data_IF_200604655536
#
_entry.id   IF_200604655536
#
_cell.length_a   1.000
_cell.length_b   1.000
_cell.length_c   1.000
_cell.angle_alpha   90.00
_cell.angle_beta   90.00
_cell.angle_gamma   90.00
#
_symmetry.space_group_name_H-M   'P 1'
#
loop_
_entity.id
_entity.type
_entity.pdbx_description
1 polymer ?
#
# COMPACT_ATOMS: atom_id res chain seq x y z
N UNK A 1 -8.06 -18.36 -26.15
CA UNK A 1 -7.00 -18.50 -25.14
C UNK A 1 -7.85 -20.21 -24.91
N UNK A 2 -6.88 -20.99 -24.58
CA UNK A 2 -7.35 -22.12 -23.57
C UNK A 2 -6.67 -23.08 -22.43
N UNK A 3 -7.05 -23.26 -21.41
CA UNK A 3 -6.03 -23.94 -20.59
C UNK A 3 -5.93 -25.16 -20.77
N UNK A 4 -4.57 -25.65 -20.16
CA UNK A 4 -4.38 -27.10 -20.75
C UNK A 4 -3.33 -27.92 -19.29
N UNK A 5 -3.58 -29.24 -18.71
CA UNK A 5 -2.82 -29.15 -17.67
C UNK A 5 -1.66 -29.93 -18.23
N UNK A 6 -0.55 -30.23 -17.40
CA UNK A 6 0.80 -30.50 -17.88
C UNK A 6 1.32 -31.60 -16.31
N UNK A 7 1.09 -32.78 -16.74
CA UNK A 7 2.45 -32.96 -15.46
C UNK A 7 3.97 -33.31 -15.40
N UNK A 8 4.49 -32.80 -14.82
CA UNK A 8 5.71 -32.89 -14.58
C UNK A 8 6.41 -33.68 -13.51
N UNK A 9 6.85 -34.97 -14.20
CA UNK A 9 8.13 -35.74 -13.52
C UNK A 9 9.43 -34.97 -12.79
N UNK A 10 8.79 -34.78 -11.04
CA UNK A 10 10.44 -34.22 -10.36
C UNK A 10 11.31 -35.23 -10.01
N UNK A 11 12.54 -35.32 -9.55
CA UNK A 11 13.30 -36.15 -9.33
C UNK A 11 12.94 -36.63 -7.88
N UNK A 12 12.60 -37.92 -8.35
CA UNK A 12 11.44 -38.48 -7.04
C UNK A 12 10.32 -38.65 -7.41
N UNK A 13 9.67 -40.10 -6.63
CA UNK A 13 8.05 -40.16 -7.10
C UNK A 13 7.17 -39.36 -7.16
N UNK A 14 7.57 -37.98 -7.20
CA UNK A 14 5.87 -37.16 -7.00
C UNK A 14 5.85 -36.31 -8.19
N UNK A 15 4.54 -36.85 -8.68
CA UNK A 15 4.39 -35.75 -10.06
C UNK A 15 3.51 -34.58 -9.73
N UNK A 16 3.46 -33.53 -10.89
CA UNK A 16 3.26 -32.30 -10.23
C UNK A 16 2.31 -32.02 -11.58
N UNK A 17 0.85 -31.22 -10.92
CA UNK A 17 -0.03 -31.31 -11.91
C UNK A 17 0.39 -29.42 -12.10
N UNK A 18 0.41 -29.04 -13.17
CA UNK A 18 0.54 -27.38 -13.52
C UNK A 18 -0.74 -27.35 -15.35
N UNK A 19 -1.16 -26.45 -14.80
CA UNK A 19 -2.00 -25.81 -15.52
C UNK A 19 -1.17 -24.70 -16.98
N UNK A 20 -1.70 -24.37 -17.36
CA UNK A 20 -0.60 -23.51 -18.57
C UNK A 20 -1.90 -22.76 -19.31
N UNK A 21 -2.46 -21.55 -19.43
CA UNK A 21 -3.18 -20.69 -20.54
C UNK A 21 -2.48 -20.79 -21.41
N UNK A 22 -2.80 -21.27 -22.54
CA UNK A 22 -2.27 -21.11 -24.14
C UNK A 22 -3.46 -20.44 -25.08
N UNK A 23 -2.84 -20.19 -25.67
CA UNK A 23 -2.85 -19.39 -27.02
C UNK A 23 -2.70 -19.92 -28.53
N UNK A 24 -3.74 -19.41 -29.37
CA UNK A 24 -3.02 -20.22 -30.64
C UNK A 24 -2.27 -19.42 -31.84
N UNK A 25 -1.54 -18.66 -32.06
CA UNK A 25 -0.91 -18.07 -33.13
C UNK A 25 -0.95 -18.02 -34.56
N UNK A 26 -1.59 -17.88 -35.35
CA UNK A 26 -1.37 -17.73 -36.64
C UNK A 26 0.14 -17.29 -36.76
N UNK A 27 1.11 -17.85 -37.27
CA UNK A 27 2.28 -18.16 -38.41
C UNK A 27 2.16 -18.00 -39.40
N UNK A 28 3.46 -17.54 -40.34
CA UNK A 28 3.56 -18.03 -41.73
C UNK A 28 3.91 -19.53 -42.04
N UNK A 29 4.36 -20.25 -41.19
CA UNK A 29 4.48 -21.65 -41.08
C UNK A 29 3.01 -22.67 -40.48
N UNK A 30 2.14 -21.94 -40.01
CA UNK A 30 1.04 -22.42 -39.93
C UNK A 30 0.35 -22.16 -38.37
N UNK A 31 -0.60 -22.64 -37.52
CA UNK A 31 -0.51 -22.38 -36.09
C UNK A 31 0.09 -22.80 -35.35
N UNK A 32 0.71 -22.00 -34.40
CA UNK A 32 1.34 -22.19 -33.65
C UNK A 32 0.53 -22.16 -32.24
N UNK A 33 1.22 -23.37 -31.39
CA UNK A 33 0.22 -22.95 -29.68
C UNK A 33 2.17 -21.90 -29.06
N UNK A 34 1.27 -21.23 -27.94
CA UNK A 34 2.01 -20.09 -27.58
C UNK A 34 1.82 -20.69 -25.84
N UNK A 35 2.38 -20.64 -25.28
CA UNK A 35 2.15 -20.36 -23.33
C UNK A 35 2.22 -19.15 -22.90
N UNK A 36 0.71 -18.32 -22.62
CA UNK A 36 0.80 -17.02 -21.97
C UNK A 36 1.42 -16.77 -20.83
N UNK A 37 0.98 -17.85 -19.54
CA UNK A 37 0.57 -17.93 -18.23
C UNK A 37 0.95 -19.40 -17.80
N UNK A 38 2.10 -19.31 -16.88
CA UNK A 38 1.59 -20.58 -16.24
C UNK A 38 0.75 -20.44 -14.82
N UNK A 39 0.05 -21.13 -15.04
CA UNK A 39 -1.22 -20.71 -13.56
C UNK A 39 -1.15 -21.68 -12.39
N UNK A 40 -0.05 -22.22 -12.42
CA UNK A 40 -0.04 -22.90 -11.11
C UNK A 40 -0.81 -24.51 -11.06
N UNK A 41 -0.99 -25.24 -9.78
CA UNK A 41 -2.03 -25.74 -9.65
C UNK A 41 -3.68 -24.91 -10.08
N UNK A 42 -4.31 -25.27 -10.45
CA UNK A 42 -5.59 -24.45 -10.50
C UNK A 42 -6.05 -25.89 -10.07
N UNK A 43 -7.24 -24.55 -8.30
CA UNK A 43 -8.13 -25.93 -7.78
C UNK A 43 -10.00 -24.72 -8.83
N UNK A 44 -9.68 -25.42 -9.89
CA UNK A 44 -11.23 -25.43 -10.52
C UNK A 44 -11.17 -26.59 -11.29
N UNK A 45 -12.78 -26.99 -11.35
CA UNK A 45 -13.41 -28.62 -12.22
C UNK A 45 -12.76 -27.77 -13.48
N UNK A 46 -12.72 -28.96 -14.44
CA UNK A 46 -12.48 -28.82 -15.90
C UNK A 46 -13.49 -28.02 -16.64
N UNK A 47 -14.84 -28.32 -16.43
CA UNK A 47 -15.74 -27.77 -17.23
C UNK A 47 -15.52 -26.40 -16.66
N UNK A 48 -14.81 -25.60 -15.73
CA UNK A 48 -14.93 -24.41 -15.78
C UNK A 48 -13.72 -23.42 -16.16
N UNK A 49 -12.82 -24.24 -16.50
CA UNK A 49 -11.48 -23.86 -17.21
C UNK A 49 -11.67 -22.99 -18.56
N UNK A 50 -13.02 -23.67 -19.24
CA UNK A 50 -13.14 -22.66 -20.61
C UNK A 50 -13.78 -21.51 -20.09
N UNK A 51 -14.46 -21.08 -19.35
CA UNK A 51 -14.93 -19.80 -18.44
C UNK A 51 -13.45 -19.08 -18.33
N UNK A 52 -13.12 -19.76 -17.10
CA UNK A 52 -11.16 -18.58 -17.27
C UNK A 52 -10.91 -18.38 -18.19
N UNK A 53 -10.73 -19.08 -19.17
CA UNK A 53 -9.83 -18.53 -19.89
C UNK A 53 -10.96 -17.64 -20.82
N UNK A 54 -11.87 -17.65 -21.04
CA UNK A 54 -12.70 -16.71 -22.01
C UNK A 54 -12.88 -15.30 -21.36
N UNK A 55 -12.77 -15.44 -19.90
CA UNK A 55 -12.73 -14.26 -18.75
C UNK A 55 -11.33 -13.92 -18.97
N UNK A 56 -9.90 -14.45 -18.44
CA UNK A 56 -9.38 -13.65 -18.87
C UNK A 56 -9.35 -13.20 -20.31
N UNK A 57 -9.51 -13.67 -21.03
CA UNK A 57 -9.28 -12.77 -22.57
C UNK A 57 -10.40 -11.64 -22.65
N UNK A 58 -11.23 -11.82 -22.10
CA UNK A 58 -12.33 -10.45 -22.41
C UNK A 58 -11.71 -9.25 -21.30
N UNK A 59 -11.10 -9.46 -20.05
CA UNK A 59 -10.43 -8.36 -19.52
C UNK A 59 -9.10 -7.97 -20.18
N UNK A 60 -8.46 -9.00 -21.07
CA UNK A 60 -7.47 -8.80 -21.63
C UNK A 60 -7.60 -7.56 -22.91
N UNK A 61 -9.10 -8.05 -23.32
CA UNK A 61 -9.35 -7.22 -24.63
C UNK A 61 -10.47 -6.07 -24.04
N UNK A 62 -10.03 -5.57 -22.51
CA UNK A 62 -11.23 -4.65 -22.31
C UNK A 62 -12.55 -4.71 -22.46
N UNK A 63 -12.93 -5.91 -22.95
CA UNK A 63 -14.99 -6.14 -23.06
C UNK A 63 -15.16 -6.37 -21.99
N UNK A 64 -16.35 -5.13 -21.63
CA UNK A 64 -17.07 -5.28 -20.47
C UNK A 64 -17.82 -6.80 -21.00
N UNK A 65 -17.84 -7.58 -19.71
CA UNK A 65 -18.81 -8.66 -19.66
C UNK A 65 -20.37 -8.16 -19.56
N UNK A 66 -21.45 -8.73 -20.19
CA UNK A 66 -22.62 -8.37 -20.75
C UNK A 66 -23.54 -8.71 -19.38
N UNK A 67 -22.70 -10.16 -18.72
CA UNK A 67 -24.00 -10.52 -17.63
C UNK A 67 -22.76 -10.80 -16.62
N UNK A 68 -23.47 -10.95 -15.40
CA UNK A 68 -22.67 -11.00 -14.46
C UNK A 68 -22.33 -12.56 -14.27
N UNK A 69 -20.87 -13.18 -14.35
CA UNK A 69 -19.89 -14.34 -14.37
C UNK A 69 -19.96 -15.00 -13.19
N UNK A 70 -19.58 -15.74 -12.41
CA UNK A 70 -19.23 -16.53 -11.39
C UNK A 70 -18.01 -15.55 -11.07
N UNK A 71 -18.69 -15.23 -9.76
CA UNK A 71 -17.55 -13.92 -8.98
C UNK A 71 -16.04 -14.61 -8.20
N UNK A 72 -15.98 -15.96 -8.27
CA UNK A 72 -14.43 -16.91 -7.65
C UNK A 72 -13.76 -17.11 -9.35
N UNK A 73 -14.42 -17.13 -10.46
CA UNK A 73 -14.04 -17.18 -11.80
C UNK A 73 -13.56 -16.00 -12.28
N UNK A 74 -14.47 -14.99 -11.70
CA UNK A 74 -13.95 -13.08 -12.58
C UNK A 74 -13.28 -12.84 -11.34
N UNK A 75 -12.92 -13.23 -10.40
CA UNK A 75 -11.29 -12.63 -9.41
C UNK A 75 -10.40 -13.17 -9.46
N UNK A 76 -10.48 -14.48 -9.94
CA UNK A 76 -9.39 -15.40 -10.67
C UNK A 76 -9.18 -14.80 -12.09
N UNK A 77 -9.71 -14.38 -13.15
CA UNK A 77 -9.72 -13.92 -14.34
C UNK A 77 -8.86 -12.50 -14.36
N UNK A 78 -9.53 -11.87 -13.37
CA UNK A 78 -8.37 -10.41 -13.48
C UNK A 78 -6.99 -10.60 -12.60
N UNK A 79 -6.72 -11.71 -11.47
CA UNK A 79 -5.74 -11.57 -11.10
C UNK A 79 -4.58 -11.92 -12.44
N UNK A 80 -4.98 -13.21 -12.58
CA UNK A 80 -4.55 -13.52 -14.03
C UNK A 80 -4.23 -12.72 -15.26
N UNK A 81 -4.95 -11.75 -15.75
CA UNK A 81 -5.08 -10.85 -16.89
C UNK A 81 -4.02 -9.71 -16.14
N UNK A 82 -3.79 -9.42 -14.99
CA UNK A 82 -3.04 -8.42 -14.43
C UNK A 82 -1.63 -9.13 -14.39
N UNK A 83 -1.50 -10.38 -14.30
CA UNK A 83 0.02 -10.79 -14.31
C UNK A 83 0.39 -10.72 -15.84
N UNK A 84 -0.56 -11.43 -16.98
CA UNK A 84 -0.17 -11.03 -18.27
C UNK A 84 0.03 -9.85 -18.90
N UNK A 85 -0.57 -8.90 -18.08
CA UNK A 85 -0.24 -7.55 -18.88
C UNK A 85 0.85 -7.05 -17.88
N UNK A 86 1.38 -7.25 -16.77
CA UNK A 86 3.14 -6.98 -15.98
C UNK A 86 3.83 -7.85 -17.11
N UNK A 87 3.77 -9.21 -17.41
CA UNK A 87 4.77 -10.05 -18.07
C UNK A 87 4.92 -9.19 -19.55
N UNK A 88 4.17 -9.08 -20.19
CA UNK A 88 3.83 -8.07 -21.61
C UNK A 88 4.50 -6.91 -21.71
N UNK A 89 4.14 -6.37 -20.08
CA UNK A 89 5.21 -5.02 -20.26
C UNK A 89 6.82 -4.94 -19.96
N UNK A 90 6.36 -5.81 -19.14
CA UNK A 90 8.74 -6.47 -18.72
C UNK A 90 9.09 -6.70 -20.44
N UNK A 91 7.89 -7.77 -20.95
CA UNK A 91 9.06 -7.86 -22.25
C UNK A 91 8.95 -6.74 -23.45
N UNK A 92 8.41 -5.78 -23.25
CA UNK A 92 8.39 -4.67 -24.29
C UNK A 92 7.10 -4.85 -25.16
N UNK A 93 6.52 -5.50 -25.53
CA UNK A 93 5.48 -5.95 -26.30
C UNK A 93 4.12 -5.40 -26.01
N UNK A 94 3.58 -5.19 -25.18
CA UNK A 94 2.36 -4.12 -25.13
C UNK A 94 2.64 -2.65 -25.21
N UNK A 95 2.10 -2.23 -26.03
CA UNK A 95 1.62 -0.50 -26.05
C UNK A 95 0.70 -0.59 -25.52
N UNK A 96 0.25 0.24 -24.68
CA UNK A 96 -1.26 0.20 -23.84
C UNK A 96 -2.10 -0.03 -24.30
N UNK A 97 -3.50 -0.29 -25.01
CA UNK A 97 -5.18 -0.48 -25.81
C UNK A 97 -5.71 0.57 -25.25
N UNK A 98 -5.37 1.59 -24.52
CA UNK A 98 -6.22 2.75 -24.34
C UNK A 98 -6.24 4.23 -25.08
N UNK A 99 -5.67 4.12 -26.05
CA UNK A 99 -5.36 5.03 -27.28
C UNK A 99 -6.11 5.30 -28.51
N UNK A 100 -7.00 4.30 -28.30
CA UNK A 100 -7.74 4.40 -29.41
C UNK A 100 -8.62 5.61 -30.16
N UNK A 101 -9.03 6.49 -28.82
CA UNK A 101 -9.57 7.94 -29.59
C UNK A 101 -8.91 8.92 -28.66
N UNK A 102 -7.43 9.09 -29.78
CA UNK A 102 -6.66 10.50 -28.93
C UNK A 102 -6.29 10.36 -30.97
N UNK A 103 -6.75 11.32 -31.63
CA UNK A 103 -6.40 11.81 -33.25
C UNK A 103 -5.47 11.08 -33.31
N UNK A 104 -4.71 10.38 -34.22
CA UNK A 104 -3.34 10.06 -35.23
C UNK A 104 -2.91 11.53 -35.39
N UNK A 105 -2.27 11.37 -34.10
CA UNK A 105 -0.25 11.88 -33.95
C UNK A 105 0.18 11.39 -35.28
N UNK A 106 0.24 12.03 -36.01
CA UNK A 106 1.76 11.46 -37.05
C UNK A 106 2.83 11.53 -36.10
N UNK A 107 3.60 10.06 -35.74
CA UNK A 107 4.77 9.96 -35.31
C UNK A 107 5.95 10.90 -36.15
N UNK A 108 5.69 12.33 -35.19
CA UNK A 108 7.00 12.56 -35.72
C UNK A 108 8.59 12.75 -35.36
N UNK A 109 9.12 11.83 -36.67
CA UNK A 109 10.89 11.59 -36.04
C UNK A 109 11.31 12.64 -36.18
N UNK A 110 12.12 12.82 -35.25
CA UNK A 110 13.12 14.12 -35.54
C UNK A 110 14.45 13.81 -35.16
N UNK A 111 15.64 14.22 -36.37
CA UNK A 111 16.65 13.51 -35.89
C UNK A 111 17.84 14.55 -35.12
N UNK A 112 18.20 13.77 -34.35
CA UNK A 112 18.66 14.31 -32.89
C UNK A 112 20.45 13.50 -33.02
N UNK A 113 21.13 14.71 -32.78
CA UNK A 113 22.72 14.65 -32.94
C UNK A 113 23.05 13.79 -31.52
N UNK A 114 22.81 12.30 -30.90
CA UNK A 114 23.20 11.68 -29.90
C UNK A 114 25.00 12.09 -29.03
N UNK A 115 25.36 12.57 -29.73
CA UNK A 115 26.93 13.03 -29.46
C UNK A 115 26.62 14.43 -29.01
N UNK A 116 25.69 15.24 -28.83
CA UNK A 116 25.26 16.73 -28.63
C UNK A 116 24.43 16.45 -27.22
N UNK A 117 24.26 15.85 -26.80
CA UNK A 117 23.74 15.09 -25.18
C UNK A 117 24.22 15.65 -24.02
N UNK A 118 24.28 16.48 -23.24
CA UNK A 118 24.93 16.55 -22.21
C UNK A 118 23.68 16.46 -20.81
N UNK A 119 24.05 15.33 -20.12
CA UNK A 119 23.09 15.07 -18.92
C UNK A 119 23.35 16.09 -17.86
N UNK A 120 22.60 16.79 -17.52
CA UNK A 120 22.46 18.02 -15.69
C UNK A 120 21.48 17.80 -15.43
N UNK A 121 21.58 17.94 -13.85
CA UNK A 121 20.50 17.84 -12.89
C UNK A 121 19.89 16.36 -12.87
N UNK A 122 20.70 15.55 -12.57
CA UNK A 122 20.22 13.80 -12.73
C UNK A 122 18.98 14.11 -11.26
N UNK A 123 17.69 13.51 -11.28
CA UNK A 123 16.90 13.62 -9.99
C UNK A 123 16.82 11.99 -10.44
N UNK A 124 16.26 10.98 -8.70
CA UNK A 124 15.73 10.25 -8.73
C UNK A 124 14.54 10.26 -9.11
N UNK A 125 13.59 9.66 -9.86
CA UNK A 125 12.38 9.57 -9.39
C UNK A 125 11.54 8.00 -9.42
N UNK A 126 11.76 6.99 -8.78
CA UNK A 126 11.69 6.02 -9.12
C UNK A 126 10.57 5.90 -7.75
N UNK A 127 11.13 5.58 -6.74
CA UNK A 127 10.33 5.21 -5.25
C UNK A 127 9.36 6.86 -4.71
N UNK A 128 9.54 7.46 -5.76
CA UNK A 128 8.96 8.95 -5.34
C UNK A 128 7.87 8.21 -6.68
N UNK A 129 8.03 7.91 -7.97
CA UNK A 129 6.98 7.95 -8.46
C UNK A 129 5.78 6.61 -7.77
N UNK A 130 6.06 5.64 -7.72
CA UNK A 130 5.24 4.58 -6.85
C UNK A 130 4.64 5.89 -5.56
N UNK A 131 5.10 6.11 -4.74
CA UNK A 131 4.73 6.63 -3.35
C UNK A 131 3.38 7.67 -3.93
N UNK A 132 3.90 8.59 -4.90
CA UNK A 132 2.67 9.48 -6.06
C UNK A 132 1.43 8.66 -6.51
N UNK A 133 1.99 7.85 -7.60
CA UNK A 133 0.86 7.21 -7.77
C UNK A 133 0.12 6.41 -6.97
N UNK A 134 0.76 5.69 -5.52
CA UNK A 134 -0.47 5.01 -5.11
C UNK A 134 -1.35 6.65 -4.05
N UNK A 135 -0.60 7.71 -3.46
CA UNK A 135 -1.28 8.56 -3.29
C UNK A 135 -2.33 9.15 -4.11
N UNK A 136 -2.38 8.86 -5.45
CA UNK A 136 -3.39 9.27 -6.33
C UNK A 136 -4.35 8.18 -6.57
N UNK A 137 -4.28 6.92 -6.08
CA UNK A 137 -4.95 5.78 -5.79
C UNK A 137 -5.63 5.66 -4.68
N UNK A 138 -5.06 5.86 -3.44
CA UNK A 138 -5.51 5.83 -2.84
C UNK A 138 -7.16 7.43 -2.41
N UNK A 139 -6.38 8.25 -3.16
CA UNK A 139 -7.38 9.49 -3.69
C UNK A 139 -6.93 10.60 -2.29
N UNK A 140 -5.51 10.66 -2.06
CA UNK A 140 -5.14 11.41 -1.34
C UNK A 140 -5.56 12.41 -0.89
N UNK A 141 -5.66 13.19 -2.17
CA UNK A 141 -6.23 14.71 -2.69
C UNK A 141 -7.59 15.27 -2.53
N UNK A 142 -8.44 14.27 -2.58
CA UNK A 142 -9.50 13.99 -2.12
C UNK A 142 -9.70 14.11 -0.89
N UNK A 143 -8.99 13.48 0.24
CA UNK A 143 -9.46 13.36 1.41
C UNK A 143 -8.73 14.66 2.10
N UNK A 144 -7.66 15.05 1.80
CA UNK A 144 -6.84 16.36 2.13
C UNK A 144 -7.64 17.49 2.22
N UNK A 145 -8.45 17.39 0.69
CA UNK A 145 -9.55 18.72 0.36
C UNK A 145 -10.39 18.80 0.77
N UNK A 146 -10.87 17.19 1.64
CA UNK A 146 -12.61 17.67 2.12
C UNK A 146 -12.47 18.11 3.35
N UNK A 147 -10.74 17.74 4.12
CA UNK A 147 -10.54 18.41 5.46
C UNK A 147 -9.62 20.13 5.53
N UNK A 148 -10.29 20.64 4.45
CA UNK A 148 -10.04 22.63 3.93
C UNK A 148 -8.34 22.29 3.68
N UNK A 149 -7.70 21.39 3.01
CA UNK A 149 -6.20 21.71 2.74
C UNK A 149 -6.40 22.46 1.38
N UNK A 150 -5.56 23.61 0.87
CA UNK A 150 -5.67 24.52 0.15
C UNK A 150 -4.55 23.55 -1.06
N UNK A 151 -4.63 23.50 -2.28
CA UNK A 151 -3.97 23.00 -3.42
C UNK A 151 -2.51 23.17 -2.79
N UNK A 152 -1.91 24.23 -2.44
CA UNK A 152 -0.23 24.38 -1.85
C UNK A 152 -0.18 23.60 -1.06
N UNK A 153 -0.82 23.35 -0.19
CA UNK A 153 -0.70 22.55 1.24
C UNK A 153 -0.74 21.15 0.39
N UNK A 154 -1.61 20.68 -0.30
CA UNK A 154 -1.93 19.27 -0.87
C UNK A 154 -0.34 19.43 -1.56
N UNK A 155 -0.23 19.93 -2.32
CA UNK A 155 1.26 19.61 -2.87
C UNK A 155 2.71 19.48 -1.43
N UNK A 156 2.96 20.36 -0.92
CA UNK A 156 3.70 20.50 0.50
C UNK A 156 3.54 19.08 1.09
N UNK A 157 2.17 18.40 1.49
CA UNK A 157 1.85 17.16 2.20
C UNK A 157 2.35 15.90 1.65
N UNK A 158 2.25 16.11 0.15
CA UNK A 158 3.13 14.70 -1.13
C UNK A 158 4.37 15.22 -0.95
N UNK A 159 4.88 16.31 -1.21
CA UNK A 159 6.43 16.19 -0.62
C UNK A 159 7.07 15.78 0.39
N UNK A 160 6.38 16.59 1.56
CA UNK A 160 6.70 15.80 2.84
C UNK A 160 6.23 14.36 3.49
N UNK A 161 5.61 13.87 3.26
CA UNK A 161 5.38 12.28 3.31
C UNK A 161 6.38 11.46 2.16
N UNK A 162 6.59 11.63 0.39
CA UNK A 162 7.29 11.07 -0.18
C UNK A 162 8.55 11.63 0.48
N UNK A 163 9.15 12.74 0.68
CA UNK A 163 10.20 12.75 1.37
C UNK A 163 10.25 11.76 2.33
N UNK A 164 9.90 11.64 3.49
CA UNK A 164 9.89 10.92 4.78
C UNK A 164 9.84 9.37 4.45
N UNK A 165 9.47 8.90 3.08
CA UNK A 165 9.15 7.14 2.74
C UNK A 165 10.67 7.08 1.81
N UNK A 166 11.17 7.97 0.82
CA UNK A 166 12.16 7.95 0.05
C UNK A 166 13.43 8.50 0.59
N UNK A 167 13.67 9.60 1.48
CA UNK A 167 14.87 9.73 2.06
C UNK A 167 14.89 10.62 3.56
N UNK A 168 14.51 9.58 4.39
CA UNK A 168 14.60 10.14 5.55
C UNK A 168 15.36 10.94 6.39
N UNK A 169 14.76 12.19 6.97
CA UNK A 169 15.63 13.01 7.63
C UNK A 169 14.91 14.46 7.83
N UNK A 170 15.26 15.44 8.44
CA UNK A 170 14.82 16.40 9.25
C UNK A 170 14.02 17.35 7.72
N UNK A 171 13.06 18.34 7.95
CA UNK A 171 12.71 19.16 6.94
C UNK A 171 13.29 19.64 6.16
N UNK A 172 15.10 20.35 6.79
CA UNK A 172 16.05 20.94 5.60
C UNK A 172 16.70 20.21 5.06
N UNK A 173 16.76 18.94 5.45
CA UNK A 173 17.22 17.58 4.77
C UNK A 173 15.94 17.22 3.83
N UNK A 174 15.06 17.43 3.94
CA UNK A 174 13.86 17.39 2.91
C UNK A 174 13.62 18.08 1.77
N UNK A 175 14.27 19.57 2.12
CA UNK A 175 13.87 20.23 1.26
C UNK A 175 15.27 20.22 0.17
N UNK A 176 16.64 20.09 0.81
CA UNK A 176 17.81 20.18 0.15
C UNK A 176 17.27 18.91 -0.89
N UNK A 177 17.20 17.50 -0.70
CA UNK A 177 16.85 16.21 -1.23
C UNK A 177 15.76 16.52 -2.90
N UNK A 178 14.79 17.05 -2.09
CA UNK A 178 13.67 17.59 -3.07
C UNK A 178 14.19 19.08 -3.71
N UNK A 179 15.13 19.98 -3.37
CA UNK A 179 15.28 20.39 -4.44
C UNK A 179 16.92 20.25 -5.55
N UNK A 180 17.59 19.15 -4.95
CA UNK A 180 18.89 19.15 -5.34
C UNK A 180 19.17 17.26 -6.34
N UNK A 181 18.27 16.77 -5.40
CA UNK A 181 18.16 14.70 -5.88
C UNK A 181 16.91 14.58 -6.43
N UNK A 182 15.58 15.03 -6.34
CA UNK A 182 14.28 14.41 -6.23
C UNK A 182 13.65 14.65 -7.20
N UNK A 183 12.95 14.50 -8.27
CA UNK A 183 12.19 14.73 -9.29
C UNK A 183 10.62 14.79 -8.80
N UNK A 184 10.11 14.80 -7.69
CA UNK A 184 9.12 15.30 -6.82
C UNK A 184 8.52 16.33 -7.19
N UNK A 185 9.08 17.95 -7.63
CA UNK A 185 8.82 19.08 -7.93
C UNK A 185 7.95 18.89 -9.10
N UNK A 186 8.82 18.10 -10.32
CA UNK A 186 8.42 18.10 -11.51
C UNK A 186 7.34 16.83 -11.67
N UNK A 187 7.60 16.41 -10.94
CA UNK A 187 6.29 15.16 -11.06
C UNK A 187 4.72 15.74 -10.78
N UNK A 188 4.74 16.45 -9.53
CA UNK A 188 3.78 17.49 -9.24
C UNK A 188 3.28 19.13 -9.97
N UNK A 189 4.06 18.92 -10.75
CA UNK A 189 3.90 20.22 -11.65
C UNK A 189 4.26 21.43 -10.74
N UNK A 190 4.62 21.44 -10.42
CA UNK A 190 4.61 22.36 -9.06
C UNK A 190 5.81 23.24 -8.91
N UNK A 191 5.67 24.21 -9.07
CA UNK A 191 6.73 25.76 -8.63
C UNK A 191 6.74 26.49 -7.40
N UNK A 192 6.18 25.37 -6.46
CA UNK A 192 6.11 26.03 -4.87
C UNK A 192 7.54 26.18 -4.76
N UNK A 193 7.40 26.93 -4.18
CA UNK A 193 8.79 27.77 -3.48
C UNK A 193 9.16 26.91 -1.93
N UNK A 194 9.94 25.59 -1.92
CA UNK A 194 10.26 24.97 -0.81
C UNK A 194 11.50 26.29 0.22
N UNK A 195 11.22 25.87 1.23
CA UNK A 195 12.06 26.10 2.73
C UNK A 195 11.37 25.39 4.02
N UNK A 196 12.00 24.97 4.78
CA UNK A 196 11.88 24.25 5.88
C UNK A 196 10.73 24.58 6.82
N UNK A 197 11.10 25.90 6.83
CA UNK A 197 9.51 26.48 7.59
C UNK A 197 7.79 26.05 7.39
N UNK A 198 7.77 25.98 5.85
CA UNK A 198 6.78 25.37 4.95
C UNK A 198 6.40 24.08 5.38
N UNK A 199 7.49 23.39 5.21
CA UNK A 199 7.31 21.62 5.77
C UNK A 199 7.20 21.81 7.16
N UNK A 200 7.53 22.40 8.08
CA UNK A 200 7.51 22.13 9.94
C UNK A 200 6.00 22.43 9.82
N UNK A 201 5.32 23.83 8.82
CA UNK A 201 3.82 23.61 8.97
C UNK A 201 2.99 23.10 8.61
N UNK A 202 3.35 22.09 7.47
CA UNK A 202 2.85 20.72 6.83
C UNK A 202 3.04 19.98 7.59
N UNK A 203 3.81 19.51 8.07
CA UNK A 203 4.02 18.49 9.34
C UNK A 203 2.91 19.03 10.50
N UNK A 204 2.63 20.54 11.12
CA UNK A 204 2.18 20.42 12.33
C UNK A 204 0.46 19.91 11.21
N UNK A 205 0.18 20.77 10.57
CA UNK A 205 -1.34 20.36 9.63
C UNK A 205 -1.86 19.07 9.57
N UNK A 206 -0.65 18.42 8.98
CA UNK A 206 -1.26 16.81 8.90
C UNK A 206 -1.61 16.49 10.03
N UNK A 207 -0.60 16.30 10.97
CA UNK A 207 -0.28 16.26 12.78
C UNK A 207 -2.58 16.66 13.41
N UNK A 208 -2.51 17.44 13.14
CA UNK A 208 -3.79 18.14 13.50
C UNK A 208 -4.94 17.53 13.31
N UNK A 209 -5.13 16.96 11.56
CA UNK A 209 -5.33 15.96 11.18
C UNK A 209 -5.57 15.12 10.69
N UNK A 210 -4.31 14.02 11.56
CA UNK A 210 -3.76 12.66 11.18
C UNK A 210 -5.11 11.75 11.10
N UNK A 211 -5.72 11.70 12.21
CA UNK A 211 -7.02 10.82 13.18
C UNK A 211 -7.86 11.00 12.05
N UNK A 212 -8.48 11.90 11.11
CA UNK A 212 -9.27 12.09 10.30
C UNK A 212 -8.91 11.43 8.90
N UNK A 213 -7.20 11.61 8.29
CA UNK A 213 -6.16 11.38 7.15
C UNK A 213 -6.47 9.72 7.61
N UNK A 214 -6.55 9.26 8.48
CA UNK A 214 -5.81 7.68 8.96
C UNK A 214 -7.34 6.92 8.95
N UNK A 215 -8.45 7.80 9.37
CA UNK A 215 -9.56 6.79 9.31
C UNK A 215 -10.16 6.97 7.73
N UNK A 216 -10.01 7.92 6.75
CA UNK A 216 -10.12 8.50 5.26
C UNK A 216 -9.29 7.16 4.47
N UNK A 217 -8.44 7.00 5.01
CA UNK A 217 -6.95 6.12 4.55
C UNK A 217 -7.31 4.65 4.47
N UNK A 218 -7.84 4.52 5.37
CA UNK A 218 -7.99 2.66 6.36
C UNK A 218 -9.26 2.32 5.62
N UNK A 219 -10.56 3.29 5.17
CA UNK A 219 -11.90 3.17 4.51
C UNK A 219 -11.21 3.11 3.46
N UNK A 220 -10.61 4.31 2.52
CA UNK A 220 -10.01 3.39 1.34
C UNK A 220 -9.64 2.62 1.17
N UNK A 221 -8.53 2.21 1.95
CA UNK A 221 -7.80 0.53 1.68
C UNK A 221 -8.62 -0.35 1.68
N UNK A 222 -9.59 -0.73 2.88
CA UNK A 222 -10.88 -1.67 3.07
C UNK A 222 -11.32 -1.74 1.36
N UNK A 223 -12.06 -0.44 0.79
CA UNK A 223 -12.87 -0.48 -0.49
C UNK A 223 -11.44 -1.33 -1.60
N UNK A 224 -10.28 -0.59 -2.01
CA UNK A 224 -9.60 -1.44 -3.07
C UNK A 224 -8.89 -2.31 -2.53
N UNK A 225 -8.98 -3.15 -1.35
CA UNK A 225 -8.21 -4.49 -1.13
C UNK A 225 -9.47 -5.28 -0.52
N UNK A 226 -10.99 -4.72 -0.36
CA UNK A 226 -11.78 -5.87 0.10
C UNK A 226 -11.34 -6.32 1.10
N UNK A 227 -10.83 -5.69 2.48
CA UNK A 227 -10.52 -6.25 3.51
C UNK A 227 -11.35 -6.41 4.55
N UNK A 228 -11.15 -7.81 5.24
CA UNK A 228 -12.45 -8.25 5.65
C UNK A 228 -12.22 -7.87 7.81
N UNK A 229 -11.28 -7.26 8.39
CA UNK A 229 -10.74 -6.85 9.55
C UNK A 229 -11.36 -7.48 10.23
N UNK A 230 -11.21 -8.77 10.54
CA UNK A 230 -11.24 -9.97 11.62
C UNK A 230 -11.01 -10.05 12.60
N UNK A 231 -9.14 -9.77 12.11
CA UNK A 231 -8.00 -9.88 13.39
C UNK A 231 -7.71 -8.14 13.51
N UNK A 232 -7.43 -8.01 14.57
CA UNK A 232 -6.71 -6.61 14.91
C UNK A 232 -5.65 -6.91 15.73
N UNK A 233 -4.15 -6.67 15.22
CA UNK A 233 -2.95 -6.95 15.94
C UNK A 233 -2.47 -5.09 16.59
N UNK A 234 -2.10 -5.77 18.03
CA UNK A 234 -1.66 -4.27 18.76
C UNK A 234 -0.33 -4.31 19.09
N UNK A 235 0.31 -3.34 18.84
CA UNK A 235 1.85 -3.39 19.24
C UNK A 235 2.21 -2.33 20.04
N UNK A 236 3.34 -1.96 20.95
CA UNK A 236 3.35 -0.19 21.25
C UNK A 236 5.12 -0.50 21.03
N UNK A 237 5.64 0.32 20.21
CA UNK A 237 7.02 1.11 19.82
C UNK A 237 7.54 2.29 20.50
N UNK A 238 8.60 2.52 21.06
CA UNK A 238 9.50 3.58 21.41
C UNK A 238 10.09 4.24 20.38
N UNK A 239 10.62 5.10 20.57
CA UNK A 239 11.47 5.87 19.90
C UNK A 239 12.17 6.93 21.09
N UNK A 240 13.52 7.05 20.86
CA UNK A 240 14.31 8.18 22.00
C UNK A 240 14.76 9.54 21.43
N UNK A 241 15.24 10.47 22.29
CA UNK A 241 15.32 11.70 21.40
C UNK A 241 16.72 12.17 21.99
N UNK A 242 17.78 11.97 20.69
CA UNK A 242 19.38 12.67 21.26
C UNK A 242 19.32 13.87 21.64
N UNK A 243 19.61 13.88 23.35
CA UNK A 243 19.37 15.69 23.50
C UNK A 243 18.13 15.51 25.10
N UNK A 244 18.07 16.44 25.57
CA UNK A 244 17.45 16.44 26.52
C UNK A 244 15.72 16.83 26.57
N UNK A 245 15.22 17.36 25.64
CA UNK A 245 13.92 17.61 24.70
C UNK A 245 13.02 18.49 25.72
N UNK A 246 13.80 19.45 27.16
CA UNK A 246 13.08 19.59 27.97
C UNK A 246 11.70 20.72 28.14
N UNK A 247 11.35 21.01 26.86
CA UNK A 247 10.31 21.71 26.45
C UNK A 247 9.33 20.44 25.77
N UNK A 248 9.32 19.18 25.61
CA UNK A 248 8.54 18.78 25.00
C UNK A 248 7.62 18.37 26.14
N UNK A 249 5.60 18.31 26.04
CA UNK A 249 5.31 17.65 27.06
C UNK A 249 4.87 16.53 27.24
N UNK A 250 5.60 15.64 25.48
CA UNK A 250 5.12 14.23 25.55
C UNK A 250 6.26 13.74 25.77
N UNK A 251 7.68 14.08 25.43
CA UNK A 251 8.86 13.21 25.54
C UNK A 251 9.28 12.50 27.31
N UNK A 252 9.43 11.63 27.53
CA UNK A 252 9.78 11.02 28.99
C UNK A 252 10.56 10.36 29.04
N UNK A 253 11.07 10.17 30.41
CA UNK A 253 12.38 9.13 30.56
C UNK A 253 11.15 7.71 30.88
N UNK A 254 11.58 6.48 30.33
CA UNK A 254 10.82 5.64 30.43
C UNK A 254 11.66 4.37 30.19
N UNK A 255 11.31 3.11 30.40
CA UNK A 255 11.81 2.26 30.02
C UNK A 255 11.97 2.06 28.15
N UNK A 256 13.50 1.82 27.90
CA UNK A 256 13.49 1.75 26.09
C UNK A 256 13.25 0.12 26.32
N UNK A 257 13.19 0.04 25.18
CA UNK A 257 13.38 -1.37 24.49
C UNK A 257 15.24 -1.75 24.02
N UNK A 258 14.94 -0.24 23.62
CA UNK A 258 17.02 -0.12 23.07
C UNK A 258 17.97 0.04 24.11
N UNK A 259 17.35 -0.16 25.01
CA UNK A 259 18.02 0.21 27.10
C UNK A 259 18.42 1.72 26.38
N UNK A 260 18.32 2.93 26.25
CA UNK A 260 18.44 3.91 26.22
C UNK A 260 17.52 4.92 27.16
N UNK A 261 17.97 4.49 28.45
CA UNK A 261 17.27 4.94 29.84
C UNK A 261 17.71 6.56 30.13
N UNK A 262 19.12 6.86 29.47
CA UNK A 262 19.61 8.00 29.02
C UNK A 262 18.82 9.38 28.93
N UNK A 263 17.82 8.84 27.16
CA UNK A 263 17.31 9.54 26.81
C UNK A 263 15.72 9.95 27.20
N UNK A 264 14.76 10.42 26.67
CA UNK A 264 13.69 10.82 26.85
C UNK A 264 12.75 10.53 25.77
N UNK A 265 12.09 9.37 25.57
CA UNK A 265 11.05 8.76 25.40
C UNK A 265 10.05 9.66 24.61
N UNK A 266 9.07 9.11 23.55
CA UNK A 266 7.89 9.23 22.74
C UNK A 266 7.37 7.27 22.83
N UNK A 267 6.18 7.29 23.02
CA UNK A 267 5.65 5.89 22.86
C UNK A 267 4.96 5.77 21.02
N UNK A 268 4.73 5.06 20.38
CA UNK A 268 3.79 5.04 19.35
C UNK A 268 3.13 3.65 19.63
N UNK A 269 1.78 3.54 19.64
CA UNK A 269 1.12 2.63 19.07
C UNK A 269 0.43 2.55 17.49
N UNK A 270 0.85 1.27 17.41
CA UNK A 270 0.32 1.02 16.04
C UNK A 270 -0.89 -0.27 16.12
N UNK A 271 -1.85 0.09 15.65
CA UNK A 271 -2.74 -1.51 14.98
C UNK A 271 -3.52 -1.53 13.35
N UNK A 272 -3.21 -2.77 13.28
CA UNK A 272 -3.27 -3.53 12.50
C UNK A 272 -3.78 -4.18 11.94
N UNK A 273 -4.56 -4.74 11.14
CA UNK A 273 -5.36 -5.66 10.42
C UNK A 273 -4.74 -6.82 9.86
N UNK A 274 -5.29 -8.20 9.59
CA UNK A 274 -4.99 -9.73 9.42
C UNK A 274 -3.82 -9.21 8.38
N UNK A 275 -4.18 -8.95 7.32
CA UNK A 275 -3.32 -8.31 6.08
C UNK A 275 -2.48 -7.18 6.26
N UNK A 276 -1.67 -7.04 7.64
CA UNK A 276 -0.96 -5.52 7.73
C UNK A 276 -1.41 -4.20 7.42
N UNK A 277 -2.52 -4.26 7.28
CA UNK A 277 -2.67 -2.78 6.96
C UNK A 277 -2.96 -1.80 7.98
N UNK A 278 -2.17 -0.35 8.44
CA UNK A 278 -2.64 0.28 9.28
C UNK A 278 -4.37 0.66 9.24
N UNK A 279 -4.62 0.70 10.53
CA UNK A 279 -6.35 1.21 11.27
C UNK A 279 -6.09 2.44 12.08
N UNK A 280 -4.74 2.50 12.83
CA UNK A 280 -5.52 3.59 13.60
C UNK A 280 -3.70 3.72 14.56
N UNK A 281 -3.42 4.93 14.46
CA UNK A 281 -1.69 5.18 15.29
C UNK A 281 -2.44 6.11 16.51
N UNK A 282 -1.93 6.16 17.75
CA UNK A 282 -1.27 7.07 18.67
C UNK A 282 0.17 7.37 19.02
N UNK A 283 0.16 8.66 19.50
CA UNK A 283 1.35 9.20 20.05
C UNK A 283 1.44 8.85 21.73
N UNK A 284 1.98 8.85 22.29
CA UNK A 284 1.88 8.86 24.13
C UNK A 284 3.16 9.23 24.62
N UNK A 285 2.76 9.89 25.65
CA UNK A 285 4.51 9.92 26.48
C UNK A 285 4.80 8.81 26.75
N UNK A 286 6.44 9.35 26.93
CA UNK A 286 7.67 8.02 26.62
C UNK A 286 7.45 7.21 27.89
N UNK A 287 6.79 7.54 29.33
CA UNK A 287 6.58 6.53 30.32
C UNK A 287 5.33 5.92 30.64
N UNK A 288 4.58 6.25 29.15
CA UNK A 288 3.06 5.44 29.14
C UNK A 288 3.20 4.12 29.19
N UNK A 289 1.80 3.12 30.55
CA UNK A 289 2.14 2.04 30.81
C UNK A 289 1.47 0.75 29.30
N UNK A 290 2.00 -0.30 29.34
CA UNK A 290 1.32 -0.63 28.62
C UNK A 290 0.01 -0.82 28.21
N UNK A 291 -0.82 -1.47 29.47
CA UNK A 291 -2.19 -1.47 29.74
C UNK A 291 -2.80 -0.42 29.71
N UNK A 292 -2.50 0.32 30.36
CA UNK A 292 -3.05 2.09 29.91
C UNK A 292 -3.84 2.49 28.67
N UNK A 293 -3.08 2.08 27.89
CA UNK A 293 -3.15 2.52 26.33
C UNK A 293 -4.25 1.83 25.36
N UNK A 294 -4.45 0.59 26.00
CA UNK A 294 -5.44 -0.33 25.36
C UNK A 294 -7.14 -0.11 25.09
N UNK A 295 -7.38 0.76 26.44
CA UNK A 295 -8.57 1.41 26.58
C UNK A 295 -8.62 2.25 25.66
N UNK A 296 -8.12 3.47 25.54
CA UNK A 296 -8.08 4.18 24.30
C UNK A 296 -8.38 3.46 22.70
N UNK A 297 -7.28 2.98 22.98
CA UNK A 297 -7.43 2.47 21.17
C UNK A 297 -8.86 1.59 21.16
N UNK A 298 -9.14 1.00 22.00
CA UNK A 298 -10.40 0.26 22.60
C UNK A 298 -11.84 1.14 21.83
N UNK A 299 -11.36 2.48 22.51
CA UNK A 299 -12.46 3.35 22.08
C UNK A 299 -12.53 4.22 20.77
N UNK A 300 -11.68 3.90 20.43
CA UNK A 300 -11.41 4.49 19.32
C UNK A 300 -11.79 3.64 18.00
N UNK A 301 -11.49 2.37 18.57
CA UNK A 301 -12.14 1.47 17.49
C UNK A 301 -13.39 1.90 17.51
N UNK A 302 -14.05 1.78 18.14
CA UNK A 302 -15.76 1.68 18.34
C UNK A 302 -16.66 3.00 17.92
N UNK A 303 -15.54 4.11 17.94
CA UNK A 303 -16.08 5.48 17.84
C UNK A 303 -16.23 5.56 16.06
N UNK A 304 -15.49 4.38 15.71
CA UNK A 304 -15.76 4.40 14.48
C UNK A 304 -16.85 4.44 13.41
N UNK A 305 -18.14 3.67 14.46
CA UNK A 305 -19.32 3.99 13.87
C UNK A 305 -20.16 2.41 12.95
N UNK A 306 -18.96 1.24 13.05
CA UNK A 306 -18.47 0.06 12.86
C UNK A 306 -19.34 -0.72 13.59
N UNK A 307 -20.57 -0.91 12.59
CA UNK A 307 -21.88 -2.10 13.37
C UNK A 307 -20.91 -3.52 12.94
N UNK A 308 -20.38 -3.91 14.09
CA UNK A 308 -19.30 -5.36 13.61
C UNK A 308 -20.66 -6.30 13.58
N UNK A 309 -20.34 -7.12 12.52
CA UNK A 309 -21.50 -8.45 12.22
C UNK A 309 -20.56 -9.90 12.89
N UNK A 310 -19.28 -9.62 13.17
CA UNK A 310 -18.55 -10.52 13.51
C UNK A 310 -17.76 -10.11 14.94
N UNK A 311 -17.64 -11.31 15.84
CA UNK A 311 -16.82 -10.86 16.53
C UNK A 311 -15.26 -10.94 16.07
N UNK A 312 -14.52 -9.59 16.38
CA UNK A 312 -13.21 -9.43 16.11
C UNK A 312 -12.27 -10.05 17.50
N UNK A 313 -10.97 -10.34 16.61
CA UNK A 313 -10.47 -10.82 17.72
C UNK A 313 -8.78 -9.81 18.06
N UNK A 314 -8.59 -9.51 19.10
CA UNK A 314 -7.70 -8.70 19.20
C UNK A 314 -6.21 -9.53 19.73
N UNK A 315 -5.31 -9.23 19.26
CA UNK A 315 -4.04 -9.72 19.12
C UNK A 315 -2.98 -8.61 19.43
N UNK A 316 -2.37 -9.44 20.84
CA UNK A 316 -1.39 -8.45 21.58
C UNK A 316 -0.04 -9.53 22.17
N UNK A 317 0.91 -8.62 22.73
CA UNK A 317 2.46 -9.24 23.34
C UNK A 317 1.56 -9.71 24.60
N UNK A 318 2.68 -10.33 25.34
CA UNK A 318 2.32 -10.75 26.65
C UNK A 318 2.70 -9.60 27.88
N UNK A 319 3.41 -8.42 27.26
CA UNK A 319 3.06 -7.25 28.34
C UNK A 319 2.27 -6.61 28.93
N UNK A 320 1.21 -6.50 27.51
CA UNK A 320 0.09 -5.82 27.27
C UNK A 320 -1.59 -6.79 28.32
N UNK A 321 -1.06 -7.77 28.12
CA UNK A 321 -2.11 -9.23 28.79
C UNK A 321 -1.86 -9.12 30.06
N UNK A 322 -3.01 -8.48 31.18
CA UNK A 322 -2.88 -8.37 32.13
C UNK A 322 -4.34 -8.91 32.37
N UNK A 323 -4.93 -9.49 33.49
CA UNK A 323 -5.72 -9.80 34.05
C UNK A 323 -6.72 -8.49 33.63
N UNK A 324 -6.83 -7.19 34.07
CA UNK A 324 -7.39 -6.07 33.93
C UNK A 324 -7.71 -5.94 32.16
N UNK A 325 -6.76 -6.00 31.89
CA UNK A 325 -6.46 -5.74 29.80
C UNK A 325 -7.71 -6.93 29.19
N UNK A 326 -7.47 -7.90 29.89
CA UNK A 326 -8.08 -9.16 28.77
C UNK A 326 -9.68 -8.98 29.73
N UNK A 327 -10.03 -8.49 31.19
CA UNK A 327 -11.66 -8.60 31.37
C UNK A 327 -12.04 -7.22 30.83
N UNK A 328 -11.04 -5.95 30.47
CA UNK A 328 -11.60 -4.84 29.37
C UNK A 328 -12.16 -5.83 28.26
N UNK A 329 -10.69 -6.25 27.47
CA UNK A 329 -11.50 -6.65 26.54
C UNK A 329 -12.84 -7.26 25.92
N UNK A 330 -12.52 -8.37 26.84
CA UNK A 330 -14.47 -9.73 27.31
C UNK A 330 -15.19 -8.64 27.54
N UNK A 331 -15.21 -7.29 28.00
CA UNK A 331 -16.20 -6.20 28.38
C UNK A 331 -16.81 -5.70 26.90
N UNK A 332 -15.86 -5.42 26.28
CA UNK A 332 -15.86 -4.50 25.24
C UNK A 332 -16.14 -5.71 23.86
N UNK A 333 -16.51 -6.45 23.67
CA UNK A 333 -17.09 -7.47 23.03
C UNK A 333 -16.32 -8.46 21.98
N UNK A 334 -14.69 -8.69 22.65
CA UNK A 334 -13.65 -8.60 21.58
C UNK A 334 -13.05 -10.30 21.96
N UNK A 335 -12.79 -10.88 21.28
CA UNK A 335 -12.37 -12.06 21.16
C UNK A 335 -10.57 -11.52 21.61
N UNK A 336 -10.10 -12.60 22.17
CA UNK A 336 -8.12 -12.27 22.30
C UNK A 336 -7.61 -13.14 22.03
N UNK A 337 -5.97 -13.10 21.49
CA UNK A 337 -4.94 -14.07 21.32
C UNK A 337 -4.10 -13.08 21.91
N UNK A 338 -3.54 -14.10 23.28
CA UNK A 338 -2.17 -13.45 23.98
C UNK A 338 -1.42 -14.72 24.20
N UNK A 339 -0.17 -14.16 24.37
CA UNK A 339 0.92 -15.60 25.08
C UNK A 339 0.90 -15.12 26.25
N UNK A 340 0.90 -16.57 26.49
CA UNK A 340 1.02 -16.90 28.47
C UNK A 340 2.19 -16.59 28.74
N UNK A 341 1.95 -16.31 29.41
CA UNK A 341 3.67 -16.02 30.55
C UNK A 341 3.75 -16.91 31.28
#
# INVERSE_FOLDING_TARGET
MFIREKTKKASGKKRYVQHQLIESVRTPSGPRQQIVLNLGQLCLPEDKWKTLANCIEGFLANQKTLFPGDPEIEAKARHYASQIRQERLSRGQERLADDEDVAQETTRYEHVDVNSLITSDVKTIGAEHVAISQMNEYGFDKIVKGLGFTPEQITYSKMLIVGRMAHPGSERETVRWLSEASGVGEMLGSEVKLYDMVLHRTAVLLWENHAAIEQKLSERAREIFSLKETVILYDLTNTYFEGSKRGSKIARHGLSKEKRNDCPLITLSLTIDEEGFPKQSKVWEGNVSEPGTLKDILSGLKKEGRLFSHEKTIVMDAGIATEDTIALIKKSGYTYVVVSR
#
